data_IF_775537394860
#
_entry.id   IF_775537394860
#
_cell.length_a   1.000
_cell.length_b   1.000
_cell.length_c   1.000
_cell.angle_alpha   90.00
_cell.angle_beta   90.00
_cell.angle_gamma   90.00
#
_symmetry.space_group_name_H-M   'P 1'
#
loop_
_entity.id
_entity.type
_entity.pdbx_description
1 polymer ?
#
# COMPACT_ATOMS: atom_id res chain seq x y z
N UNK A 1 -3.99 -8.65 3.58
CA UNK A 1 -3.69 -7.47 3.62
C UNK A 1 -3.30 -6.89 2.10
N UNK A 2 -2.08 -7.77 1.54
CA UNK A 2 -1.54 -7.44 0.11
C UNK A 2 -2.70 -7.35 -0.49
N UNK A 3 -3.60 -8.86 -0.81
CA UNK A 3 -4.72 -8.48 -1.83
C UNK A 3 -5.84 -7.25 -1.88
N UNK A 4 -6.12 -6.47 -0.69
CA UNK A 4 -6.99 -5.74 -0.36
C UNK A 4 -5.81 -4.71 -1.49
N UNK A 5 -4.59 -4.48 -0.69
CA UNK A 5 -3.99 -3.47 -1.77
C UNK A 5 -4.36 -3.41 -2.84
N UNK A 6 -3.86 -4.52 -3.61
CA UNK A 6 -3.80 -4.88 -5.08
C UNK A 6 -5.18 -4.20 -5.59
N UNK A 7 -6.24 -4.56 -4.82
CA UNK A 7 -7.61 -4.10 -5.21
C UNK A 7 -7.61 -2.52 -5.54
N UNK A 8 -7.43 -2.26 -4.33
CA UNK A 8 -7.62 -0.69 -3.97
C UNK A 8 -6.82 0.04 -4.94
N UNK A 9 -5.74 -0.60 -5.55
CA UNK A 9 -4.60 0.21 -6.08
C UNK A 9 -5.22 0.15 -8.00
N UNK A 10 -5.92 -0.96 -8.60
CA UNK A 10 -5.76 -2.07 -9.37
C UNK A 10 -4.96 -2.75 -10.05
N UNK A 11 -4.41 -3.35 -9.41
CA UNK A 11 -3.11 -4.16 -10.12
C UNK A 11 -3.96 -5.35 -10.03
N UNK A 12 -3.28 -5.97 -11.38
CA UNK A 12 -3.66 -7.36 -11.82
C UNK A 12 -3.50 -8.43 -11.16
N UNK A 13 -3.73 -9.34 -10.83
CA UNK A 13 -4.23 -10.36 -10.24
C UNK A 13 -2.78 -11.60 -10.74
N UNK A 14 -2.29 -11.19 -11.96
CA UNK A 14 -1.10 -11.87 -12.03
C UNK A 14 0.04 -11.27 -11.97
N UNK A 15 0.54 -9.66 -12.05
CA UNK A 15 1.16 -9.12 -11.17
C UNK A 15 1.19 -9.21 -9.41
N UNK A 16 2.70 -9.24 -8.79
CA UNK A 16 2.34 -8.93 -7.68
C UNK A 16 2.53 -7.69 -6.90
N UNK A 17 2.30 -7.44 -5.39
CA UNK A 17 2.36 -6.66 -4.91
C UNK A 17 3.58 -6.80 -3.90
N UNK A 18 5.11 -6.29 -3.81
CA UNK A 18 5.87 -6.68 -3.00
C UNK A 18 6.19 -5.59 -2.06
N UNK A 19 5.98 -5.99 -0.48
CA UNK A 19 6.38 -4.78 0.27
C UNK A 19 8.01 -4.64 0.48
N UNK A 20 8.21 -3.23 0.54
CA UNK A 20 9.69 -3.24 0.54
C UNK A 20 10.58 -2.24 2.22
N UNK A 21 9.08 -1.75 2.39
CA UNK A 21 9.22 -0.86 4.14
C UNK A 21 8.03 -0.84 4.70
N UNK A 22 7.83 -0.66 5.79
CA UNK A 22 6.63 -0.75 6.51
C UNK A 22 7.08 0.31 7.77
N UNK A 23 6.43 0.99 7.93
CA UNK A 23 6.66 2.12 8.87
C UNK A 23 5.46 2.51 9.65
N UNK A 24 5.09 2.04 11.03
CA UNK A 24 3.88 2.71 11.75
C UNK A 24 4.23 3.69 12.56
N UNK A 25 3.09 4.99 12.64
CA UNK A 25 3.15 6.26 13.57
C UNK A 25 1.65 6.33 14.20
N UNK A 26 1.67 6.67 15.03
CA UNK A 26 0.74 7.35 16.15
C UNK A 26 0.50 8.61 16.07
N UNK A 27 -0.38 8.99 15.57
CA UNK A 27 -0.58 10.25 15.59
C UNK A 27 -2.32 11.15 15.76
N UNK A 28 -2.70 11.74 16.41
CA UNK A 28 -4.03 12.83 16.33
C UNK A 28 -4.95 11.73 16.54
N UNK A 29 -4.79 10.50 17.58
CA UNK A 29 -5.73 9.23 17.69
C UNK A 29 -6.06 8.42 16.47
N UNK A 30 -5.28 8.71 15.55
CA UNK A 30 -5.26 7.64 14.34
C UNK A 30 -3.91 6.72 14.72
N UNK A 31 -3.85 5.58 14.41
CA UNK A 31 -2.97 4.72 13.98
C UNK A 31 -2.52 4.78 12.43
N UNK A 32 -1.19 4.64 12.30
CA UNK A 32 -1.13 4.53 10.87
C UNK A 32 -0.19 3.41 10.12
N UNK A 33 -0.39 3.04 9.07
CA UNK A 33 0.43 1.85 9.19
C UNK A 33 1.02 2.34 7.52
N UNK A 34 2.41 2.76 7.07
CA UNK A 34 2.63 3.41 5.88
C UNK A 34 3.25 2.13 5.19
N UNK A 35 3.38 1.79 4.14
CA UNK A 35 3.46 0.54 3.37
C UNK A 35 4.17 1.10 2.11
N UNK A 36 5.74 1.44 1.68
CA UNK A 36 6.63 1.51 0.73
C UNK A 36 6.47 0.10 -0.13
N UNK A 37 6.06 -0.20 -1.25
CA UNK A 37 5.46 -1.03 -2.02
C UNK A 37 5.80 -0.93 -3.44
N UNK A 38 6.48 -2.15 -4.26
CA UNK A 38 6.80 -2.68 -5.37
C UNK A 38 5.78 -3.29 -6.29
N UNK A 39 5.24 -3.00 -7.65
CA UNK A 39 4.39 -3.90 -8.61
C UNK A 39 5.32 -4.58 -9.09
N UNK A 40 5.45 -5.81 -9.33
CA UNK A 40 6.33 -6.90 -10.26
C UNK A 40 5.33 -7.50 -10.98
N UNK A 41 5.89 -7.60 -12.72
CA UNK A 41 5.03 -7.62 -13.61
C UNK A 41 5.35 -9.84 -13.67
N UNK A 42 4.45 -10.40 -14.59
CA UNK A 42 4.43 -11.88 -14.14
C UNK A 42 6.32 -11.94 -14.10
N UNK A 43 6.96 -11.74 -14.83
CA UNK A 43 8.13 -11.94 -14.80
C UNK A 43 8.90 -11.25 -13.63
N UNK A 44 8.28 -10.73 -12.48
CA UNK A 44 8.88 -10.76 -11.53
C UNK A 44 10.06 -9.30 -11.71
N UNK A 45 9.54 -8.67 -12.65
CA UNK A 45 10.68 -7.18 -12.55
C UNK A 45 10.07 -5.83 -11.92
N UNK A 46 9.79 -4.81 -11.55
CA UNK A 46 9.53 -3.97 -10.78
C UNK A 46 9.51 -2.80 -11.81
N UNK A 47 8.01 -2.51 -12.56
CA UNK A 47 7.13 -1.68 -12.98
C UNK A 47 6.55 -0.51 -12.45
N UNK A 48 6.17 -0.22 -11.04
CA UNK A 48 5.66 0.86 -10.42
C UNK A 48 6.06 0.47 -9.06
N UNK A 49 6.22 2.02 -7.99
CA UNK A 49 6.03 1.70 -6.73
C UNK A 49 4.87 2.52 -6.14
N UNK A 50 4.73 2.20 -5.22
CA UNK A 50 3.50 3.04 -4.28
C UNK A 50 3.70 3.02 -2.78
N UNK A 51 2.84 3.92 -2.56
CA UNK A 51 3.29 4.28 -0.69
C UNK A 51 1.34 4.45 -0.58
N UNK A 52 1.21 3.00 0.03
CA UNK A 52 -0.40 2.67 0.86
C UNK A 52 0.27 3.17 2.17
N UNK A 53 -0.99 4.11 3.00
CA UNK A 53 -1.46 4.31 4.14
C UNK A 53 -2.86 3.99 4.62
N UNK A 54 -2.69 3.03 5.68
CA UNK A 54 -3.63 2.30 6.29
C UNK A 54 -3.75 2.87 7.55
N UNK A 55 -4.92 3.64 7.95
CA UNK A 55 -5.39 4.63 9.29
C UNK A 55 -6.46 3.97 9.81
N UNK A 56 -6.02 3.77 11.17
CA UNK A 56 -7.33 3.43 12.03
C UNK A 56 -7.29 4.21 13.17
N UNK A 57 -8.68 4.58 13.26
CA UNK A 57 -9.13 4.50 14.62
C UNK A 57 -8.84 4.92 15.93
N UNK A 58 -8.32 4.98 16.75
CA UNK A 58 -8.26 4.28 17.85
C UNK A 58 -9.29 4.51 18.83
N UNK A 59 -10.06 5.65 19.15
CA UNK A 59 -11.38 6.17 19.62
C UNK A 59 -12.42 5.38 18.95
N UNK A 60 -13.37 5.19 19.93
CA UNK A 60 -15.23 4.95 18.89
C UNK A 60 -15.22 6.04 18.20
N UNK A 61 -16.01 5.81 17.40
CA UNK A 61 -16.42 4.81 16.61
C UNK A 61 -14.88 4.28 15.75
N UNK A 62 -14.59 3.15 15.49
CA UNK A 62 -14.01 2.97 15.25
C UNK A 62 -13.48 2.57 13.51
N UNK A 63 -13.59 3.75 12.89
CA UNK A 63 -12.77 3.97 11.52
C UNK A 63 -11.86 3.52 11.04
N UNK A 64 -11.38 2.85 9.71
CA UNK A 64 -10.53 2.39 8.95
C UNK A 64 -10.55 2.99 7.48
N UNK A 65 -9.13 3.45 7.46
CA UNK A 65 -9.08 4.07 5.80
C UNK A 65 -8.01 3.82 4.86
N UNK A 66 -7.66 3.17 3.95
CA UNK A 66 -6.82 3.08 3.16
C UNK A 66 -6.90 4.06 2.09
N UNK A 67 -5.33 4.80 1.69
CA UNK A 67 -5.48 5.57 0.68
C UNK A 67 -3.75 5.08 0.28
N UNK A 68 -4.01 5.50 -0.93
CA UNK A 68 -2.20 5.26 -1.93
C UNK A 68 -2.06 6.00 -2.91
N UNK A 69 -0.57 6.17 -2.99
CA UNK A 69 -0.11 7.43 -4.16
C UNK A 69 0.99 6.39 -5.00
N UNK A 70 0.81 6.87 -6.37
CA UNK A 70 1.92 6.34 -6.91
C UNK A 70 3.40 7.14 -6.93
N UNK A 71 4.72 6.49 -6.49
CA UNK A 71 5.58 7.41 -6.18
C UNK A 71 6.32 7.45 -7.66
N UNK A 72 6.33 6.41 -8.30
CA UNK A 72 7.09 6.36 -9.43
C UNK A 72 6.58 5.14 -10.63
N UNK A 73 6.89 5.15 -11.69
CA UNK A 73 6.43 4.51 -12.95
C UNK A 73 7.91 4.08 -13.35
N UNK A 74 8.06 2.86 -13.51
CA UNK A 74 9.31 2.67 -14.15
C UNK A 74 8.67 2.32 -15.26
N UNK A 75 9.29 2.66 -16.18
CA UNK A 75 9.23 2.47 -18.03
C UNK A 75 10.49 1.54 -18.18
N UNK A 76 10.23 0.18 -18.27
CA UNK A 76 11.26 -0.79 -18.47
C UNK A 76 10.89 -0.82 -20.27
#
# INVERSE_FOLDING_TARGET
MTDEYKKKIGIPESHTLNILNSQWTQRKGQDTDTYECEELNEQGEPIARYTVKDSTSIYPPFGRSITWTQSSVINI
#
